data_IF_781916041976
#
_entry.id   IF_781916041976
#
_cell.length_a   1.000
_cell.length_b   1.000
_cell.length_c   1.000
_cell.angle_alpha   90.00
_cell.angle_beta   90.00
_cell.angle_gamma   90.00
#
_symmetry.space_group_name_H-M   'P 1'
#
loop_
_entity.id
_entity.type
_entity.pdbx_description
1 polymer ?
#
# COMPACT_ATOMS: atom_id res chain seq x y z
N UNK A 1 -18.09 28.79 -14.67
CA UNK A 1 -17.96 29.10 -13.26
C UNK A 1 -17.03 28.54 -12.33
N UNK A 2 -16.25 29.64 -11.58
CA UNK A 2 -15.07 29.66 -10.87
C UNK A 2 -14.53 28.52 -10.52
N UNK A 3 -13.28 28.43 -10.23
CA UNK A 3 -12.54 27.47 -9.15
C UNK A 3 -11.77 28.53 -8.73
N UNK A 4 -12.58 28.61 -7.23
CA UNK A 4 -11.67 30.03 -6.53
C UNK A 4 -10.71 29.23 -5.60
N UNK A 5 -9.50 29.70 -5.61
CA UNK A 5 -8.67 30.39 -4.62
C UNK A 5 -8.10 29.30 -3.55
N UNK A 6 -7.69 28.85 -3.79
CA UNK A 6 -6.66 27.50 -3.06
C UNK A 6 -5.79 28.12 -1.36
N UNK A 7 -7.14 28.45 -0.60
CA UNK A 7 -7.14 29.44 0.20
C UNK A 7 -5.69 28.88 1.51
N UNK A 8 -4.76 29.70 1.80
CA UNK A 8 -3.45 29.01 2.56
C UNK A 8 -4.07 29.22 3.94
N UNK A 9 -5.26 27.86 4.20
CA UNK A 9 -5.16 28.54 6.12
C UNK A 9 -4.35 27.50 6.58
N UNK A 10 -3.39 27.10 7.24
CA UNK A 10 -2.85 26.13 8.21
C UNK A 10 -3.69 25.85 8.88
N UNK A 11 -4.30 25.05 8.33
CA UNK A 11 -5.41 24.36 9.21
C UNK A 11 -4.71 22.76 9.27
N UNK A 12 -4.76 22.28 10.47
CA UNK A 12 -4.22 20.72 10.87
C UNK A 12 -5.50 19.73 10.21
N UNK A 13 -5.31 19.93 9.03
CA UNK A 13 -6.46 18.96 8.48
C UNK A 13 -5.97 17.65 8.94
N UNK A 14 -6.39 16.61 9.50
CA UNK A 14 -6.35 15.63 9.57
C UNK A 14 -6.68 14.52 8.63
N UNK A 15 -6.08 14.07 7.36
CA UNK A 15 -6.06 13.94 6.19
C UNK A 15 -6.27 12.18 6.90
N UNK A 16 -7.75 11.38 6.38
CA UNK A 16 -7.61 10.16 6.92
C UNK A 16 -6.90 9.31 6.39
N UNK A 17 -6.11 8.27 7.13
CA UNK A 17 -5.62 7.54 6.11
C UNK A 17 -5.95 6.57 5.28
N UNK A 18 -5.71 6.25 3.89
CA UNK A 18 -6.37 5.61 3.38
C UNK A 18 -7.31 4.28 3.35
N UNK A 19 -8.41 4.15 3.37
CA UNK A 19 -9.03 2.87 3.61
C UNK A 19 -8.27 1.12 2.65
N UNK A 20 -8.58 0.18 3.03
CA UNK A 20 -8.04 -0.84 2.23
C UNK A 20 -8.72 -0.78 0.60
N UNK A 21 -10.16 -0.23 0.86
CA UNK A 21 -11.06 -0.19 -0.47
C UNK A 21 -10.05 1.23 -1.47
N UNK A 22 -10.27 2.22 -0.54
CA UNK A 22 -9.59 3.00 -1.69
C UNK A 22 -8.08 2.24 -1.95
N UNK A 23 -7.05 1.85 -1.48
CA UNK A 23 -5.83 1.61 -1.85
C UNK A 23 -6.32 0.80 -3.16
N UNK A 24 -7.11 -0.14 -3.07
CA UNK A 24 -7.54 -1.41 -4.21
C UNK A 24 -8.19 -0.55 -5.40
N UNK A 25 -9.18 0.32 -5.12
CA UNK A 25 -9.24 1.33 -6.38
C UNK A 25 -8.32 1.83 -6.77
N UNK A 26 -7.31 2.55 -6.31
CA UNK A 26 -6.47 3.40 -6.50
C UNK A 26 -5.62 2.51 -7.40
N UNK A 27 -5.49 0.87 -7.47
CA UNK A 27 -4.86 -0.37 -8.24
C UNK A 27 -3.84 0.11 -8.39
N UNK A 28 -2.67 0.81 -7.49
CA UNK A 28 -1.53 1.23 -7.22
C UNK A 28 -0.64 -0.20 -6.69
N UNK A 29 0.46 -0.71 -7.26
CA UNK A 29 1.00 -1.22 -6.50
C UNK A 29 2.10 -0.49 -5.66
N UNK A 30 1.61 -1.02 -4.14
CA UNK A 30 2.73 -0.26 -3.07
C UNK A 30 4.05 -0.61 -2.96
N UNK A 31 4.65 -1.56 -3.87
CA UNK A 31 5.50 -2.22 -3.97
C UNK A 31 6.60 -1.59 -5.21
N UNK A 32 5.83 -1.16 -6.31
CA UNK A 32 6.12 -0.62 -7.58
C UNK A 32 5.95 0.35 -7.87
N UNK A 33 4.87 1.18 -7.26
CA UNK A 33 4.70 2.10 -8.14
C UNK A 33 3.48 2.05 -9.29
N UNK A 34 3.50 0.60 -9.47
CA UNK A 34 2.57 0.79 -10.76
C UNK A 34 1.20 0.37 -11.04
N UNK A 35 0.16 0.53 -11.81
CA UNK A 35 -0.83 1.10 -11.86
C UNK A 35 -1.33 -0.17 -12.77
N UNK A 36 -2.37 -0.85 -12.15
CA UNK A 36 -2.77 -1.94 -13.07
C UNK A 36 -3.68 -3.38 -12.37
N UNK A 37 -3.67 -4.09 -12.31
CA UNK A 37 -4.15 -5.11 -11.88
C UNK A 37 -3.53 -5.48 -10.85
N UNK A 38 -3.82 -6.06 -9.57
CA UNK A 38 -3.04 -5.76 -8.33
C UNK A 38 -4.35 -6.61 -7.25
N UNK A 39 -3.26 -7.09 -6.51
CA UNK A 39 -4.12 -8.38 -5.25
C UNK A 39 -3.74 -7.84 -4.11
N UNK A 40 -4.66 -7.79 -2.94
CA UNK A 40 -4.71 -7.97 -2.10
C UNK A 40 -3.68 -8.47 -1.12
N UNK A 41 -2.34 -8.68 -0.82
CA UNK A 41 -1.28 -9.71 -0.02
C UNK A 41 -1.80 -9.32 1.61
N UNK A 42 -2.61 -10.13 1.98
CA UNK A 42 -2.68 -10.12 3.72
C UNK A 42 -1.63 -10.97 3.79
N UNK A 43 -1.43 -11.17 5.68
CA UNK A 43 -0.55 -11.74 6.81
C UNK A 43 -1.28 -12.04 7.82
N UNK A 44 -0.94 -13.23 8.49
CA UNK A 44 -1.79 -13.67 9.54
C UNK A 44 -0.92 -12.83 11.01
N UNK A 45 0.28 -12.63 11.02
CA UNK A 45 1.08 -11.94 12.39
C UNK A 45 1.90 -11.10 11.13
N UNK A 46 2.49 -9.90 11.67
CA UNK A 46 3.42 -9.12 11.73
C UNK A 46 4.80 -9.56 11.96
N UNK A 47 4.64 -10.38 13.05
CA UNK A 47 5.70 -10.97 13.68
C UNK A 47 6.54 -12.34 13.01
N UNK A 48 5.68 -12.83 11.76
CA UNK A 48 5.88 -13.74 11.07
C UNK A 48 6.60 -13.62 10.09
N UNK A 49 6.72 -12.22 9.68
CA UNK A 49 7.49 -11.77 8.22
C UNK A 49 9.30 -11.25 8.77
N UNK A 50 9.83 -12.47 7.95
CA UNK A 50 10.82 -12.37 8.34
C UNK A 50 12.42 -11.02 7.48
N UNK A 51 11.36 -10.12 7.02
CA UNK A 51 11.53 -8.79 6.49
C UNK A 51 12.53 -9.15 5.41
N UNK A 52 12.83 -9.96 4.50
CA UNK A 52 13.23 -10.70 3.52
C UNK A 52 13.13 -10.55 2.13
N UNK A 53 11.67 -9.82 1.88
CA UNK A 53 11.45 -9.36 1.08
C UNK A 53 10.98 -7.68 0.93
N UNK A 54 11.00 -6.81 0.40
CA UNK A 54 10.57 -5.63 0.30
C UNK A 54 8.96 -5.34 0.97
N UNK A 55 8.29 -6.10 0.39
CA UNK A 55 6.71 -6.33 0.91
C UNK A 55 6.83 -6.46 2.44
N UNK A 56 7.60 -7.29 3.05
CA UNK A 56 7.59 -7.57 4.66
C UNK A 56 8.55 -6.79 5.42
N UNK A 57 9.07 -5.60 4.83
CA UNK A 57 9.67 -4.32 5.12
C UNK A 57 8.67 -3.31 4.86
N UNK A 58 7.97 -3.27 3.94
CA UNK A 58 6.74 -1.74 4.31
C UNK A 58 6.14 -2.40 4.95
N UNK A 59 5.61 -4.02 5.11
CA UNK A 59 4.39 -4.66 5.81
C UNK A 59 4.67 -4.23 7.49
N UNK A 60 5.94 -4.07 7.77
CA UNK A 60 6.58 -3.69 9.22
C UNK A 60 6.67 -2.55 9.40
N UNK A 61 7.48 -1.79 8.60
CA UNK A 61 7.23 0.31 8.81
C UNK A 61 6.40 0.54 9.13
N UNK A 62 5.14 0.06 7.83
CA UNK A 62 3.73 1.04 7.82
C UNK A 62 2.99 0.27 9.44
N UNK A 63 3.08 -0.75 9.78
CA UNK A 63 2.12 -1.20 10.73
C UNK A 63 1.28 -1.93 10.32
N UNK A 64 1.07 -2.08 8.65
CA UNK A 64 0.05 -2.89 8.01
C UNK A 64 -0.18 -4.26 8.02
N UNK A 65 -1.42 -5.54 8.42
CA UNK A 65 -1.17 -6.39 7.88
C UNK A 65 -1.60 -6.51 6.11
N UNK A 66 -2.09 -5.64 5.92
CA UNK A 66 -2.37 -5.64 4.81
C UNK A 66 -1.37 -4.75 3.34
N UNK A 67 -1.04 -5.46 2.36
CA UNK A 67 -0.58 -4.51 1.18
C UNK A 67 -1.08 -5.13 -0.42
N UNK A 68 -1.06 -3.74 -0.82
CA UNK A 68 -1.54 -3.95 -2.29
C UNK A 68 -0.22 -4.05 -3.37
N UNK A 69 -0.33 -5.09 -3.78
CA UNK A 69 0.82 -5.52 -4.55
C UNK A 69 -0.19 -5.88 -6.01
N UNK A 70 1.24 -5.84 -7.00
CA UNK A 70 0.81 -6.07 -8.57
C UNK A 70 0.83 -8.05 -8.44
N UNK A 71 0.75 -8.36 -9.65
CA UNK A 71 0.57 -9.96 -10.01
C UNK A 71 1.63 -10.21 -9.80
N UNK A 72 2.82 -9.32 -10.92
CA UNK A 72 4.14 -9.71 -10.99
C UNK A 72 5.59 -9.52 -9.52
N UNK A 73 4.78 -8.69 -8.53
CA UNK A 73 5.50 -8.29 -7.17
C UNK A 73 5.20 -9.81 -6.24
N UNK A 74 3.79 -9.98 -6.67
CA UNK A 74 3.02 -11.26 -5.74
C UNK A 74 4.04 -12.75 -5.97
N UNK A 75 4.16 -12.58 -7.40
CA UNK A 75 4.77 -13.92 -7.92
C UNK A 75 6.51 -13.75 -7.70
N UNK A 76 6.69 -12.62 -8.08
CA UNK A 76 8.25 -12.66 -7.21
C UNK A 76 8.55 -13.28 -5.11
N UNK A 77 7.52 -12.54 -4.49
CA UNK A 77 7.70 -13.11 -3.25
C UNK A 77 7.45 -14.27 -3.01
N UNK A 78 6.28 -15.07 -3.67
CA UNK A 78 5.73 -16.67 -3.84
C UNK A 78 6.96 -17.20 -3.93
N UNK A 79 7.65 -16.66 -5.00
CA UNK A 79 8.97 -17.39 -5.95
C UNK A 79 10.01 -17.72 -4.82
N UNK A 80 10.55 -16.54 -4.12
CA UNK A 80 11.35 -16.85 -2.73
C UNK A 80 11.20 -17.37 -1.34
N UNK A 81 9.88 -18.06 -1.63
CA UNK A 81 9.41 -18.91 -0.55
C UNK A 81 9.78 -20.52 -0.41
N UNK A 82 11.18 -20.89 -1.37
CA UNK A 82 11.65 -22.14 -1.20
C UNK A 82 12.68 -22.25 -0.64
#
# INVERSE_FOLDING_TARGET
MYYTEVNDLSYTIAIPQPTLTERLDARTCELCGKVGPVVMRHVRKLNQLKGKTECDRLMLEKHRKTLVVCEKCYAKIHSHAK
#
